data_IF_290030157059
#
_entry.id   IF_290030157059
#
_cell.length_a   1.000
_cell.length_b   1.000
_cell.length_c   1.000
_cell.angle_alpha   90.00
_cell.angle_beta   90.00
_cell.angle_gamma   90.00
#
_symmetry.space_group_name_H-M   'P 1'
#
loop_
_entity.id
_entity.type
_entity.pdbx_description
1 polymer ?
#
# COMPACT_ATOMS: atom_id res chain seq x y z
N UNK A 1 3.65 -6.73 -11.98
CA UNK A 1 2.29 -7.19 -11.36
C UNK A 1 1.02 -6.95 -12.23
N UNK A 2 0.18 -7.82 -12.60
CA UNK A 2 -1.66 -7.67 -12.84
C UNK A 2 -2.00 -7.08 -11.59
N UNK A 3 -3.18 -6.06 -12.05
CA UNK A 3 -3.91 -5.76 -11.24
C UNK A 3 -4.50 -6.69 -9.64
N UNK A 4 -4.75 -8.16 -10.61
CA UNK A 4 -5.38 -8.82 -9.88
C UNK A 4 -4.48 -9.85 -9.53
N UNK A 5 -3.30 -9.66 -9.42
CA UNK A 5 -2.52 -10.93 -8.66
C UNK A 5 -1.93 -9.92 -7.52
N UNK A 6 -1.93 -8.32 -7.70
CA UNK A 6 -1.66 -7.18 -6.54
C UNK A 6 -2.76 -7.95 -5.20
N UNK A 7 -4.51 -7.15 -6.05
CA UNK A 7 -5.34 -8.10 -5.04
C UNK A 7 -5.12 -9.65 -4.41
N UNK A 8 -4.81 -10.48 -5.21
CA UNK A 8 -4.76 -11.70 -4.51
C UNK A 8 -3.54 -11.92 -3.00
N UNK A 9 -2.59 -11.38 -3.72
CA UNK A 9 -1.56 -10.77 -2.41
C UNK A 9 -1.68 -10.58 -1.34
N UNK A 10 -2.62 -9.50 -1.59
CA UNK A 10 -3.62 -8.34 -0.63
C UNK A 10 -4.08 -8.95 0.62
N UNK A 11 -5.20 -10.08 -0.29
CA UNK A 11 -5.90 -10.74 0.52
C UNK A 11 -5.12 -11.77 1.20
N UNK A 12 -4.06 -12.34 1.08
CA UNK A 12 -3.01 -13.54 1.37
C UNK A 12 -2.07 -13.19 2.17
N UNK A 13 -2.13 -11.74 1.91
CA UNK A 13 -0.77 -10.94 3.12
C UNK A 13 -1.06 -11.37 4.46
N UNK A 14 -0.33 -11.69 5.14
CA UNK A 14 -0.44 -11.93 6.91
C UNK A 14 -0.28 -10.33 7.15
N UNK A 15 -1.32 -9.93 7.82
CA UNK A 15 -1.29 -8.52 8.21
C UNK A 15 -1.08 -7.70 9.66
N UNK A 16 -0.17 -7.08 9.79
CA UNK A 16 0.47 -6.80 10.66
C UNK A 16 -0.34 -5.68 11.35
N UNK A 17 -0.55 -5.31 12.73
CA UNK A 17 -1.05 -3.68 12.99
C UNK A 17 -0.31 -2.61 12.41
N UNK A 18 1.20 -2.86 12.12
CA UNK A 18 2.17 -1.59 11.88
C UNK A 18 1.66 -2.00 10.63
N UNK A 19 1.79 -2.76 9.63
CA UNK A 19 1.62 -2.63 8.45
C UNK A 19 0.10 -2.13 8.31
N UNK A 20 -1.12 -1.99 8.59
CA UNK A 20 -2.71 -1.14 8.96
C UNK A 20 -2.37 -0.04 8.74
N UNK A 21 -1.67 0.24 9.90
CA UNK A 21 -0.87 1.65 10.39
C UNK A 21 -0.38 2.14 8.97
N UNK A 22 0.62 2.02 8.61
CA UNK A 22 1.22 2.37 7.00
C UNK A 22 0.65 2.50 6.02
N UNK A 23 -0.50 1.36 5.71
CA UNK A 23 -1.57 1.39 5.03
C UNK A 23 -2.54 2.78 5.05
N UNK A 24 -3.10 3.51 6.08
CA UNK A 24 -3.82 4.47 6.39
C UNK A 24 -2.84 5.78 6.31
N UNK A 25 -1.68 5.50 6.94
CA UNK A 25 -0.92 6.76 7.08
C UNK A 25 -0.42 7.64 5.54
N UNK A 26 0.27 6.33 5.02
CA UNK A 26 0.72 7.13 3.59
C UNK A 26 -0.55 7.56 2.91
N UNK A 27 -1.52 6.81 2.26
CA UNK A 27 -2.44 7.63 1.76
C UNK A 27 -2.88 9.00 1.55
N UNK A 28 -2.84 8.99 3.59
CA UNK A 28 -3.42 10.53 4.19
C UNK A 28 -2.22 11.09 4.00
N UNK A 29 -0.79 11.13 4.00
CA UNK A 29 -0.18 11.72 3.79
C UNK A 29 -0.12 12.51 2.67
N UNK A 30 0.21 11.40 1.41
CA UNK A 30 0.14 11.80 -0.02
C UNK A 30 -1.52 12.60 -0.63
N UNK A 31 -2.02 12.52 0.41
CA UNK A 31 -3.82 13.39 -0.15
C UNK A 31 -3.30 14.74 0.53
N UNK A 32 -2.34 14.94 1.27
CA UNK A 32 -2.56 16.42 2.53
C UNK A 32 -1.84 17.12 1.06
N UNK A 33 -0.53 16.35 0.51
CA UNK A 33 0.14 17.28 -0.72
C UNK A 33 -0.16 17.17 -2.06
N UNK A 34 -1.09 16.25 -2.32
CA UNK A 34 -1.15 16.03 -3.91
C UNK A 34 -2.90 15.83 -4.37
N UNK A 35 -3.70 16.59 -2.87
CA UNK A 35 -5.20 16.01 -3.14
C UNK A 35 -5.38 14.22 -2.90
N UNK A 36 -6.89 14.35 -2.56
CA UNK A 36 -7.23 13.06 -1.86
C UNK A 36 -7.39 11.99 -3.45
N UNK A 37 -7.38 12.81 -4.63
CA UNK A 37 -7.65 11.90 -5.94
C UNK A 37 -6.59 11.01 -6.14
N UNK A 38 -5.26 11.86 -6.10
CA UNK A 38 -3.89 11.41 -6.32
C UNK A 38 -3.26 10.70 -5.03
N UNK A 39 -3.05 11.33 -4.13
CA UNK A 39 -3.02 11.14 -2.67
C UNK A 39 -3.24 9.36 -2.26
N UNK A 40 -4.25 9.26 -2.57
CA UNK A 40 -4.82 7.50 -1.75
C UNK A 40 -4.17 6.85 -2.63
N UNK A 41 -4.79 7.12 -4.27
CA UNK A 41 -4.06 5.60 -5.25
C UNK A 41 -2.16 5.78 -4.77
N UNK A 42 -1.95 7.10 -5.44
CA UNK A 42 -0.34 7.02 -4.73
C UNK A 42 0.24 6.18 -3.38
N UNK A 43 -0.60 6.58 -2.50
CA UNK A 43 -0.08 5.97 -0.94
C UNK A 43 -0.60 4.46 -0.94
N UNK A 44 -1.52 4.15 -1.18
CA UNK A 44 -1.64 2.16 -1.73
C UNK A 44 -0.61 2.09 -2.55
N UNK A 45 -0.37 2.39 -3.79
CA UNK A 45 0.65 2.51 -4.63
C UNK A 45 2.19 2.16 -3.76
N UNK A 46 2.53 3.19 -3.20
CA UNK A 46 3.75 3.38 -2.54
C UNK A 46 3.69 2.05 -1.38
N UNK A 47 2.71 1.99 -0.17
CA UNK A 47 2.70 1.02 0.48
C UNK A 47 2.59 -0.38 -0.16
N UNK A 48 2.42 -0.70 -0.84
CA UNK A 48 2.48 -1.77 -1.69
C UNK A 48 3.68 -2.28 -2.29
N UNK A 49 4.38 -1.27 -2.72
CA UNK A 49 5.84 -1.81 -3.84
C UNK A 49 6.61 -1.50 -2.11
N UNK A 50 6.46 -0.78 -1.02
CA UNK A 50 7.62 -0.44 0.39
C UNK A 50 7.12 -1.50 1.32
N UNK A 51 5.83 -2.42 1.27
CA UNK A 51 5.31 -3.53 2.50
C UNK A 51 5.75 -4.94 2.26
N UNK A 52 5.33 -5.05 0.62
CA UNK A 52 4.79 -6.25 -0.39
C UNK A 52 5.15 -7.01 -0.53
N UNK A 53 6.09 -6.09 -1.86
CA UNK A 53 7.20 -6.43 -3.02
C UNK A 53 8.57 -6.79 -2.10
N UNK A 54 8.73 -5.65 -1.32
CA UNK A 54 9.80 -6.08 -0.49
C UNK A 54 10.07 -7.20 0.55
N UNK A 55 9.12 -7.63 0.95
CA UNK A 55 8.99 -8.96 1.85
C UNK A 55 9.26 -10.14 1.02
N UNK A 56 8.88 -10.40 -0.65
CA UNK A 56 8.63 -11.39 -1.21
C UNK A 56 10.22 -11.70 -2.14
N UNK A 57 11.30 -10.45 -1.50
CA UNK A 57 12.56 -10.72 -2.17
C UNK A 57 13.10 -11.31 -0.97
N UNK A 58 12.60 -11.40 0.09
CA UNK A 58 13.28 -11.52 1.74
C UNK A 58 12.99 -13.33 2.10
#
# INVERSE_FOLDING_TARGET
MSINELIQKLMNYSWSLTDVIFLVFYPTLLSILFGPIIGIPAGIVFFAIMFIVDKEDQ
#
